data_IF_892753959106
#
_entry.id   IF_892753959106
#
_cell.length_a   1.000
_cell.length_b   1.000
_cell.length_c   1.000
_cell.angle_alpha   90.00
_cell.angle_beta   90.00
_cell.angle_gamma   90.00
#
_symmetry.space_group_name_H-M   'P 1'
#
loop_
_entity.id
_entity.type
_entity.pdbx_description
1 polymer ?
#
# COMPACT_ATOMS: atom_id res chain seq x y z
N UNK A 1 -41.49 4.28 5.83
CA UNK A 1 -40.45 4.09 6.03
C UNK A 1 -39.53 4.34 6.13
N UNK A 2 -38.43 4.85 6.60
CA UNK A 2 -37.45 6.09 5.66
C UNK A 2 -36.35 4.87 6.04
N UNK A 3 -35.96 5.01 4.82
CA UNK A 3 -34.45 4.55 4.62
C UNK A 3 -33.21 5.23 4.65
N UNK A 4 -31.96 5.04 5.33
CA UNK A 4 -30.89 5.15 5.81
C UNK A 4 -30.20 4.86 5.16
N UNK A 5 -30.03 5.61 4.22
CA UNK A 5 -28.74 5.06 2.85
C UNK A 5 -27.66 5.35 4.09
N UNK A 6 -26.82 4.55 4.04
CA UNK A 6 -25.48 4.52 4.45
C UNK A 6 -24.40 5.48 4.09
N UNK A 7 -24.28 6.89 4.27
CA UNK A 7 -22.65 7.47 3.76
C UNK A 7 -21.73 6.53 3.58
N UNK A 8 -21.39 6.05 2.03
CA UNK A 8 -20.66 5.49 1.88
C UNK A 8 -19.53 6.49 2.42
N UNK A 9 -18.70 6.34 2.94
CA UNK A 9 -17.26 7.65 3.32
C UNK A 9 -16.61 7.05 2.20
N UNK A 10 -16.81 8.08 1.00
CA UNK A 10 -15.70 8.59 0.24
C UNK A 10 -14.90 8.89 1.47
N UNK A 11 -13.68 8.05 1.89
CA UNK A 11 -12.39 7.78 2.68
C UNK A 11 -11.83 8.17 0.70
N UNK A 12 -11.75 9.72 0.60
CA UNK A 12 -10.77 10.21 0.22
C UNK A 12 -9.18 9.71 0.54
N UNK A 13 -8.97 9.43 -0.33
CA UNK A 13 -7.89 8.38 -0.21
C UNK A 13 -6.22 9.74 -0.33
N UNK A 14 -6.48 10.56 1.28
CA UNK A 14 -5.80 11.47 1.46
C UNK A 14 -4.19 10.82 1.34
N UNK A 15 -3.58 10.27 -0.02
CA UNK A 15 -2.66 10.19 -0.75
C UNK A 15 -2.06 11.44 -0.85
N UNK A 16 -0.93 11.32 0.00
CA UNK A 16 0.01 12.30 -0.34
C UNK A 16 0.49 12.31 -1.88
N UNK A 17 0.52 13.35 -2.63
CA UNK A 17 1.19 12.52 -4.04
C UNK A 17 2.71 12.16 -3.76
N UNK A 18 2.53 10.94 -4.22
CA UNK A 18 3.76 10.03 -4.40
C UNK A 18 4.51 10.49 -5.97
N UNK A 19 6.13 10.87 -5.50
CA UNK A 19 6.55 11.23 -6.57
C UNK A 19 8.16 9.77 -6.25
N UNK A 20 8.56 10.39 -7.45
CA UNK A 20 10.25 9.50 -8.03
C UNK A 20 11.01 9.98 -6.57
N UNK A 21 11.62 9.35 -6.15
CA UNK A 21 12.57 9.51 -5.22
C UNK A 21 11.76 9.06 -3.74
N UNK A 22 10.61 8.65 -3.55
CA UNK A 22 9.60 9.17 -2.04
C UNK A 22 9.92 7.61 -1.53
N UNK A 23 10.45 7.24 -0.25
CA UNK A 23 10.14 5.70 0.33
C UNK A 23 8.74 5.65 0.69
N UNK A 24 8.41 4.53 0.31
CA UNK A 24 7.13 3.90 0.63
C UNK A 24 6.83 2.32 1.16
N UNK A 25 5.83 2.37 1.78
CA UNK A 25 6.08 0.85 2.16
C UNK A 25 4.63 0.18 1.24
N UNK A 26 4.75 -0.70 1.19
CA UNK A 26 3.36 -2.00 0.42
C UNK A 26 3.52 -3.08 1.56
N UNK A 27 2.40 -4.22 0.53
CA UNK A 27 2.10 -5.26 1.28
C UNK A 27 2.41 -6.48 0.44
N UNK A 28 3.64 -6.92 0.64
CA UNK A 28 3.36 -8.11 -0.24
C UNK A 28 2.81 -9.87 0.21
N UNK A 29 2.18 -10.02 -0.87
CA UNK A 29 1.60 -11.65 -0.52
C UNK A 29 2.96 -12.55 -0.90
N UNK A 30 3.07 -13.50 -0.24
CA UNK A 30 3.80 -15.07 -0.46
C UNK A 30 3.15 -16.06 -0.08
N UNK A 31 3.51 -17.54 -0.77
CA UNK A 31 2.37 -18.56 -0.31
C UNK A 31 1.95 -19.04 -1.40
N UNK A 32 2.24 -20.42 -0.83
CA UNK A 32 1.96 -21.54 -1.93
C UNK A 32 1.06 -22.54 -1.64
N UNK A 33 0.13 -23.39 -1.98
CA UNK A 33 -0.25 -24.56 -1.58
C UNK A 33 -1.02 -24.79 -0.26
N UNK A 34 -1.05 -24.07 0.53
CA UNK A 34 -1.73 -24.52 2.39
C UNK A 34 -1.22 -23.04 2.99
N UNK A 35 -0.53 -22.02 2.31
CA UNK A 35 -0.60 -20.71 3.52
C UNK A 35 0.00 -19.81 2.73
N UNK A 36 -0.44 -18.48 3.32
CA UNK A 36 -0.47 -17.17 2.68
C UNK A 36 0.10 -16.53 3.83
N UNK A 37 1.21 -16.16 3.26
CA UNK A 37 2.16 -15.06 4.27
C UNK A 37 2.57 -13.13 3.53
N UNK A 38 1.92 -12.46 4.55
CA UNK A 38 1.33 -11.39 4.23
C UNK A 38 2.99 -9.95 4.91
N UNK A 39 3.11 -9.91 4.21
CA UNK A 39 4.47 -9.17 4.40
C UNK A 39 4.88 -7.38 4.67
N UNK A 40 4.98 -6.56 5.13
CA UNK A 40 5.14 -4.89 4.80
C UNK A 40 6.61 -5.01 4.44
N UNK A 41 7.08 -4.51 3.42
CA UNK A 41 7.31 -4.13 2.38
C UNK A 41 7.92 -2.86 2.77
N UNK A 42 9.67 -2.12 2.66
CA UNK A 42 9.77 -0.93 1.92
C UNK A 42 10.28 -0.79 0.83
N UNK A 43 10.39 0.57 0.09
CA UNK A 43 10.95 0.59 -1.30
C UNK A 43 10.59 2.18 -1.39
N UNK A 44 11.80 1.93 -2.40
CA UNK A 44 12.01 4.07 -3.15
C UNK A 44 11.30 3.92 -4.49
N UNK A 45 10.59 4.83 -4.41
CA UNK A 45 10.12 4.68 -6.01
C UNK A 45 11.27 5.01 -6.91
N UNK A 46 11.53 4.39 -8.00
CA UNK A 46 12.22 4.94 -9.78
C UNK A 46 11.69 5.39 -10.33
N UNK A 47 10.27 4.99 -10.20
CA UNK A 47 9.28 5.60 -11.66
C UNK A 47 8.15 5.44 -11.66
N UNK A 48 7.37 6.41 -12.21
CA UNK A 48 5.56 6.05 -12.14
C UNK A 48 5.27 6.46 -13.56
N UNK A 49 4.68 5.14 -14.05
CA UNK A 49 4.35 5.40 -15.43
C UNK A 49 2.42 5.04 -15.27
N UNK A 50 1.92 6.09 -15.25
CA UNK A 50 0.32 6.05 -14.96
C UNK A 50 0.35 5.52 -13.57
N UNK A 51 -0.75 4.91 -13.45
CA UNK A 51 -0.87 4.51 -12.09
C UNK A 51 -0.09 3.38 -11.53
N UNK A 52 1.46 2.95 -12.49
CA UNK A 52 2.13 2.00 -11.64
C UNK A 52 3.50 2.59 -11.46
N UNK A 53 3.81 2.23 -10.14
CA UNK A 53 5.06 2.42 -9.84
C UNK A 53 6.42 1.51 -9.67
N UNK A 54 7.57 2.23 -10.72
CA UNK A 54 8.41 0.99 -10.28
C UNK A 54 9.21 1.50 -8.80
N UNK A 55 9.31 0.11 -8.02
CA UNK A 55 9.92 0.26 -6.67
C UNK A 55 10.88 -0.34 -6.62
N UNK A 56 12.06 0.07 -6.00
CA UNK A 56 13.41 -0.40 -5.54
C UNK A 56 13.68 -0.92 -4.08
N UNK A 57 13.74 -2.26 -3.69
CA UNK A 57 14.10 -2.76 -2.57
C UNK A 57 14.74 -2.09 -2.05
N UNK A 58 15.33 -2.35 -0.58
CA UNK A 58 17.12 -2.19 0.28
C UNK A 58 18.19 -3.44 -0.67
N UNK A 59 17.52 -4.26 -1.21
CA UNK A 59 17.87 -4.98 -2.15
C UNK A 59 18.52 -4.95 -3.25
N UNK A 60 18.90 -3.64 -3.62
CA UNK A 60 18.37 -3.21 -5.01
C UNK A 60 17.67 -4.34 -6.44
N UNK A 61 16.54 -4.80 -5.76
CA UNK A 61 15.64 -5.27 -6.47
C UNK A 61 14.73 -4.62 -7.20
N UNK A 62 14.05 -4.62 -7.93
CA UNK A 62 12.86 -3.77 -8.70
C UNK A 62 11.82 -4.37 -8.74
N UNK A 63 10.79 -4.01 -8.43
CA UNK A 63 9.43 -4.39 -8.67
C UNK A 63 8.40 -3.38 -9.06
N UNK A 64 7.27 -3.85 -9.71
CA UNK A 64 6.07 -2.98 -9.88
C UNK A 64 5.09 -3.06 -9.08
N UNK A 65 4.30 -1.82 -8.42
CA UNK A 65 3.04 -1.87 -7.80
C UNK A 65 2.26 -0.42 -8.11
N UNK A 66 0.84 -0.98 -8.09
CA UNK A 66 -0.20 0.27 -8.31
C UNK A 66 0.03 1.53 -7.52
N UNK A 67 0.00 2.71 -6.98
CA UNK A 67 0.34 3.52 -6.45
C UNK A 67 -1.17 3.55 -5.44
N UNK A 68 -2.01 2.98 -5.81
CA UNK A 68 -3.29 2.77 -4.65
C UNK A 68 -2.67 1.44 -3.80
N UNK A 69 -1.64 1.17 -4.10
CA UNK A 69 -0.75 0.11 -2.94
C UNK A 69 0.44 0.73 -2.14
N UNK A 70 0.22 1.67 -2.11
CA UNK A 70 1.70 2.24 -2.22
C UNK A 70 0.97 2.92 -0.79
N UNK A 71 2.18 3.35 0.17
CA UNK A 71 1.49 4.37 1.68
C UNK A 71 3.15 4.89 1.27
N UNK A 72 3.13 5.77 2.50
CA UNK A 72 4.39 7.55 2.39
C UNK A 72 4.83 6.38 3.63
N UNK A 73 6.20 5.97 3.71
CA UNK A 73 7.08 5.18 5.02
C UNK A 73 6.50 6.07 5.96
N UNK A 74 5.89 7.22 6.43
CA UNK A 74 5.47 7.71 7.60
C UNK A 74 4.06 7.59 8.57
N UNK A 75 2.98 6.62 7.52
CA UNK A 75 2.10 6.36 7.47
C UNK A 75 2.00 4.73 7.70
N UNK A 76 1.39 4.17 8.03
CA UNK A 76 1.38 2.77 8.57
C UNK A 76 0.86 2.40 7.44
N UNK A 77 0.89 0.96 6.85
CA UNK A 77 0.71 0.72 5.52
C UNK A 77 -0.80 -0.54 5.85
N UNK A 78 -1.58 -0.78 5.13
CA UNK A 78 -2.66 -1.72 4.67
C UNK A 78 -2.04 -2.70 6.29
N UNK A 79 -1.04 -3.58 6.09
CA UNK A 79 -1.12 -4.47 7.25
C UNK A 79 -0.95 -3.90 8.45
N UNK A 80 -0.42 -3.35 8.63
CA UNK A 80 -0.05 -2.29 9.59
C UNK A 80 -1.44 -1.91 10.58
N UNK A 81 -2.18 -0.85 9.83
CA UNK A 81 -3.37 -0.79 10.31
C UNK A 81 -4.45 -1.88 10.53
N UNK A 82 -4.34 -3.04 9.79
CA UNK A 82 -5.03 -4.05 10.69
C UNK A 82 -4.63 -4.21 11.87
N UNK A 83 -3.33 -5.14 11.80
CA UNK A 83 -2.95 -5.60 13.04
C UNK A 83 -3.25 -4.67 14.38
N UNK A 84 -3.29 -3.06 14.28
CA UNK A 84 -3.60 -1.94 14.97
C UNK A 84 -5.07 -2.21 15.28
N UNK A 85 -5.69 -2.20 14.38
CA UNK A 85 -7.66 -2.64 15.10
C UNK A 85 -7.87 -3.44 15.29
N UNK A 86 -6.66 -4.81 15.39
CA UNK A 86 -7.70 -5.74 16.29
C UNK A 86 -6.98 -6.06 17.20
N UNK A 87 -6.59 -4.92 18.11
CA UNK A 87 -5.98 -4.93 19.79
C UNK A 87 -7.48 -4.36 20.54
#
# INVERSE_FOLDING_TARGET
MQVNQPQGGIAEANTTPLAVGDDVSYVAISGGGRSYRFSARNAVIEAITGDIATLRSANGRTTTQPLSKLTPAEQPNALTRMLMAGE
#
